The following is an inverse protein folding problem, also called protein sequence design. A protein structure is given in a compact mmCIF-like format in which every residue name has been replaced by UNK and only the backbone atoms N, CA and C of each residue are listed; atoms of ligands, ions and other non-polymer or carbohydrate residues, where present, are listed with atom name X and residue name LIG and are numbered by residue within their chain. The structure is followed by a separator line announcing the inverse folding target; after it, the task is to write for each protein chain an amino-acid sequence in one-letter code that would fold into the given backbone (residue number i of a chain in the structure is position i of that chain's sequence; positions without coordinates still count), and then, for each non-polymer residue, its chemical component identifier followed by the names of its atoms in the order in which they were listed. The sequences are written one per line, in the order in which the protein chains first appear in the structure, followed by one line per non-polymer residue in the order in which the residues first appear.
data_IF_253682724357
#
_entry.id   IF_253682724357
#
_cell.length_a   1.000
_cell.length_b   1.000
_cell.length_c   1.000
_cell.angle_alpha   90.00
_cell.angle_beta   90.00
_cell.angle_gamma   90.00
#
_symmetry.space_group_name_H-M   'P 1'
#
loop_
_entity.id
_entity.type
_entity.pdbx_description
1 polymer ?
#
# COMPACT_ATOMS: atom_id res chain seq x y z
N UNK A 1 49.85 -2.03 -21.55
CA UNK A 1 48.66 -1.66 -21.03
C UNK A 1 48.49 -2.11 -20.01
N UNK A 2 48.50 -0.71 -19.38
CA UNK A 2 48.22 -1.10 -18.00
C UNK A 2 47.57 -1.85 -17.35
N UNK A 3 48.36 -2.61 -16.07
CA UNK A 3 47.49 -3.25 -14.79
C UNK A 3 46.83 -2.23 -14.28
N UNK A 4 46.92 -1.25 -14.17
CA UNK A 4 46.26 0.16 -13.71
C UNK A 4 45.21 0.55 -14.26
N UNK A 5 44.62 0.18 -15.29
CA UNK A 5 43.19 0.36 -16.14
C UNK A 5 42.61 -1.24 -15.71
N UNK A 6 43.20 -2.12 -15.67
CA UNK A 6 42.51 -3.33 -15.48
C UNK A 6 41.89 -3.29 -13.99
N UNK A 7 42.61 -2.85 -13.37
CA UNK A 7 41.98 -2.59 -11.17
C UNK A 7 40.81 -1.75 -11.69
N UNK A 8 41.12 -0.21 -12.32
CA UNK A 8 40.35 0.51 -12.56
C UNK A 8 39.32 0.19 -13.11
N UNK A 9 38.53 -0.74 -14.07
CA UNK A 9 38.13 -1.16 -14.43
C UNK A 9 37.27 -1.92 -14.12
N UNK A 10 38.08 -2.47 -12.88
CA UNK A 10 37.13 -3.88 -12.24
C UNK A 10 36.58 -2.76 -10.81
N UNK A 11 36.71 -1.88 -10.47
CA UNK A 11 36.68 -0.54 -9.75
C UNK A 11 35.21 -0.37 -10.18
N UNK A 12 35.43 0.28 -11.31
CA UNK A 12 34.09 0.73 -12.36
C UNK A 12 33.00 -0.21 -12.02
N UNK A 13 33.10 -1.21 -12.50
CA UNK A 13 31.86 -2.42 -12.47
C UNK A 13 31.09 -2.68 -11.11
N UNK A 14 32.05 -2.39 -9.89
CA UNK A 14 31.25 -2.65 -8.67
C UNK A 14 30.34 -1.10 -8.38
N UNK A 15 31.01 0.08 -8.82
CA UNK A 15 29.84 0.97 -8.56
C UNK A 15 28.56 1.29 -9.04
N UNK A 16 28.14 0.13 -10.33
CA UNK A 16 27.39 0.10 -10.94
C UNK A 16 25.71 -0.80 -10.88
N UNK A 17 25.99 -1.47 -9.41
CA UNK A 17 25.29 -2.47 -9.39
C UNK A 17 24.12 -1.84 -8.23
N UNK A 18 24.39 -0.78 -7.84
CA UNK A 18 23.18 0.44 -7.47
C UNK A 18 21.83 0.59 -8.32
N UNK A 19 21.29 -0.30 -8.48
CA UNK A 19 19.55 -0.50 -9.29
C UNK A 19 18.80 -0.39 -8.09
N UNK A 20 18.13 0.61 -8.54
CA UNK A 20 16.89 1.05 -7.80
C UNK A 20 15.83 -0.32 -7.65
N UNK A 21 15.94 -0.79 -6.19
CA UNK A 21 15.49 -1.57 -5.58
C UNK A 21 14.09 -1.44 -4.96
N UNK A 22 12.88 -0.90 -5.11
CA UNK A 22 11.90 -0.98 -3.84
C UNK A 22 12.50 -1.75 -3.01
N UNK A 23 12.48 -0.81 -1.32
CA UNK A 23 12.82 -1.09 -0.29
C UNK A 23 12.18 -2.26 0.05
N UNK A 24 11.05 -2.58 -0.06
CA UNK A 24 10.46 -4.27 0.46
C UNK A 24 9.22 -3.99 -1.33
N UNK A 25 9.12 -5.39 -1.08
CA UNK A 25 8.02 -6.09 -2.33
C UNK A 25 7.44 -7.34 -1.43
N UNK A 26 6.28 -7.37 -1.03
CA UNK A 26 5.86 -9.01 -0.21
C UNK A 26 4.36 -9.03 -1.35
N UNK A 27 4.39 -10.29 -1.60
CA UNK A 27 3.17 -10.53 -2.43
C UNK A 27 2.55 -10.77 -1.37
N UNK A 28 0.77 -10.12 -1.81
CA UNK A 28 -0.41 -10.68 -1.13
C UNK A 28 -0.60 -11.62 -1.79
N UNK A 29 -1.33 -11.69 -2.73
CA UNK A 29 -2.33 -12.69 -3.23
C UNK A 29 -2.34 -11.82 -5.24
N UNK A 30 -2.36 -13.64 -6.01
CA UNK A 30 -2.20 -13.02 -7.37
C UNK A 30 -1.44 -11.72 -8.43
N UNK A 31 -1.71 -11.12 -8.91
CA UNK A 31 -0.95 -9.50 -8.83
C UNK A 31 -0.88 -8.47 -8.27
N UNK A 32 -1.19 -8.48 -6.66
CA UNK A 32 -1.49 -7.77 -5.65
C UNK A 32 -0.47 -7.57 -4.84
N UNK A 33 0.65 -6.83 -4.84
CA UNK A 33 1.61 -7.01 -3.73
C UNK A 33 1.43 -5.52 -2.90
N UNK A 34 2.08 -6.01 -1.91
CA UNK A 34 2.66 -4.62 -0.68
C UNK A 34 3.88 -4.17 -0.87
N UNK A 35 4.19 -2.54 -0.92
CA UNK A 35 5.80 -1.87 -1.72
C UNK A 35 5.58 -0.89 -1.11
N UNK A 36 6.88 -0.47 -0.17
CA UNK A 36 7.46 0.87 0.41
C UNK A 36 7.72 1.37 -0.94
N UNK A 37 7.78 2.76 -1.89
CA UNK A 37 7.80 3.03 -2.60
C UNK A 37 9.27 3.94 -2.37
N UNK A 38 8.84 5.26 -1.57
CA UNK A 38 10.66 6.12 -1.20
C UNK A 38 11.30 5.42 0.23
N UNK A 39 10.31 5.11 1.26
CA UNK A 39 11.09 4.77 2.53
C UNK A 39 10.17 3.21 3.17
N UNK A 40 10.46 3.08 4.19
CA UNK A 40 9.86 1.99 4.44
C UNK A 40 8.88 1.94 5.28
N UNK A 41 8.35 2.92 5.72
CA UNK A 41 7.30 3.06 6.46
C UNK A 41 6.12 3.94 5.27
N UNK A 42 6.19 4.04 3.89
CA UNK A 42 5.34 4.37 2.74
C UNK A 42 4.99 3.31 2.79
N UNK A 43 4.24 2.26 3.00
CA UNK A 43 3.35 1.26 2.72
C UNK A 43 2.50 1.65 1.58
N UNK A 44 2.47 1.05 0.50
CA UNK A 44 1.04 1.05 -0.74
C UNK A 44 0.59 -0.48 -1.05
N UNK A 45 -0.55 -0.73 -1.94
CA UNK A 45 -1.01 -2.09 -2.24
C UNK A 45 -0.95 -1.47 -3.99
N UNK A 46 -0.18 -2.40 -4.80
CA UNK A 46 0.00 -2.04 -6.37
C UNK A 46 -0.61 -3.48 -7.36
N UNK A 47 -1.71 -3.05 -7.63
CA UNK A 47 -1.05 -4.21 -8.85
C UNK A 47 -0.13 -4.49 -9.76
N UNK A 48 0.44 -5.40 -9.95
CA UNK A 48 1.04 -5.76 -11.05
C UNK A 48 0.55 -6.39 -12.12
N UNK A 49 1.02 -5.37 -13.88
CA UNK A 49 0.78 -6.12 -14.50
C UNK A 49 0.84 -7.74 -15.21
N UNK A 50 2.44 -7.84 -14.14
CA UNK A 50 2.86 -9.23 -14.37
C UNK A 50 3.47 -9.44 -12.91
N UNK A 51 3.40 -10.88 -12.64
CA UNK A 51 3.87 -11.49 -11.07
C UNK A 51 5.13 -10.99 -10.78
N UNK A 52 6.32 -11.10 -11.52
CA UNK A 52 7.83 -10.82 -11.56
C UNK A 52 8.15 -9.18 -12.11
N UNK A 53 7.05 -8.07 -12.09
CA UNK A 53 7.16 -6.55 -12.08
C UNK A 53 7.11 -5.57 -11.09
N UNK A 54 7.88 -5.10 -10.90
CA UNK A 54 8.04 -3.79 -9.89
C UNK A 54 7.59 -2.46 -10.02
N UNK A 55 7.12 -2.47 -11.74
CA UNK A 55 5.56 -1.13 -11.95
C UNK A 55 4.54 -1.93 -11.68
N UNK A 56 3.56 -0.98 -10.87
CA UNK A 56 1.88 -1.46 -11.15
C UNK A 56 1.08 -0.09 -10.45
N UNK A 57 -0.09 -0.60 -10.90
CA UNK A 57 -0.99 0.66 -10.45
C UNK A 57 -1.02 0.20 -9.14
N UNK A 58 -1.13 1.71 -8.31
CA UNK A 58 -1.25 1.99 -7.00
C UNK A 58 -2.98 1.68 -6.71
N UNK A 59 -3.05 0.82 -6.34
CA UNK A 59 -4.76 0.36 -5.97
C UNK A 59 -5.53 0.83 -4.25
N UNK A 60 -4.06 0.84 -3.63
CA UNK A 60 -4.30 1.33 -1.81
C UNK A 60 -3.07 2.30 -1.70
N UNK A 61 -3.30 3.96 -2.00
CA UNK A 61 -2.35 4.50 -1.87
C UNK A 61 -1.24 4.50 -0.15
N UNK A 62 0.00 4.81 -0.57
CA UNK A 62 1.04 5.38 0.47
C UNK A 62 -0.04 5.59 2.24
N UNK A 63 0.67 4.80 3.16
CA UNK A 63 0.42 4.94 4.58
C UNK A 63 -0.12 3.39 5.11
N UNK A 64 -0.42 2.00 4.21
CA UNK A 64 -1.11 1.12 4.32
C UNK A 64 -0.42 0.32 5.51
N UNK A 65 -1.20 0.15 6.90
CA UNK A 65 -0.04 -0.45 8.30
C UNK A 65 -0.80 -2.16 8.50
N UNK A 66 -1.86 -2.24 7.83
CA UNK A 66 -2.44 -3.74 8.00
C UNK A 66 -2.97 -4.31 6.91
N UNK A 67 -2.84 -5.47 6.35
CA UNK A 67 -3.59 -6.01 5.22
C UNK A 67 -3.74 -7.55 5.36
N UNK A 68 -4.95 -7.90 5.11
CA UNK A 68 -5.55 -9.02 5.33
C UNK A 68 -6.10 -9.54 4.01
N UNK A 69 -5.90 -11.02 3.95
CA UNK A 69 -6.46 -11.52 2.59
C UNK A 69 -6.64 -13.42 2.34
N UNK A 70 -7.58 -13.46 1.62
CA UNK A 70 -7.97 -14.57 1.35
C UNK A 70 -7.84 -14.97 -0.34
N UNK A 71 -8.34 -15.56 -0.64
CA UNK A 71 -8.38 -16.29 -2.02
C UNK A 71 -9.10 -15.41 -2.95
N UNK A 72 -10.18 -14.62 -2.13
CA UNK A 72 -11.20 -14.26 -3.11
C UNK A 72 -10.86 -12.65 -2.69
N UNK A 73 -10.58 -11.77 -1.28
CA UNK A 73 -10.51 -10.73 -1.27
C UNK A 73 -8.75 -9.96 -0.49
N UNK A 74 -9.20 -9.05 -0.71
CA UNK A 74 -8.23 -8.59 0.40
C UNK A 74 -8.64 -7.20 0.99
N UNK A 75 -8.52 -7.25 2.56
CA UNK A 75 -8.80 -5.70 3.49
C UNK A 75 -6.81 -5.05 3.50
N UNK A 76 -7.37 -3.56 3.55
CA UNK A 76 -6.20 -3.01 3.90
C UNK A 76 -6.41 -2.15 4.88
N UNK A 77 -5.83 -1.54 5.69
CA UNK A 77 -5.99 -0.68 6.50
C UNK A 77 -4.98 0.45 6.64
N UNK A 78 -5.39 1.54 6.53
CA UNK A 78 -4.51 3.08 5.77
C UNK A 78 -4.77 4.14 7.00
N UNK A 79 -3.92 4.82 7.20
CA UNK A 79 -4.01 5.74 7.99
C UNK A 79 -3.63 6.89 6.70
N UNK A 80 -4.44 8.09 6.90
CA UNK A 80 -4.90 8.90 6.00
C UNK A 80 -3.71 9.98 5.96
N UNK A 81 -2.61 9.88 4.78
CA UNK A 81 -1.70 11.28 4.82
C UNK A 81 -2.48 12.64 4.21
N UNK A 82 -1.64 13.67 4.25
CA UNK A 82 -2.39 15.04 4.15
C UNK A 82 -3.14 15.00 2.58
N UNK A 83 -2.81 14.51 1.79
CA UNK A 83 -3.13 14.32 -0.15
C UNK A 83 -4.41 13.57 0.23
N UNK A 84 -3.91 12.22 0.50
CA UNK A 84 -5.65 11.50 0.24
C UNK A 84 -6.61 11.93 1.44
N UNK A 85 -6.03 12.57 2.51
CA UNK A 85 -7.27 12.94 3.46
C UNK A 85 -7.73 14.02 2.55
N UNK A 86 -7.11 14.70 1.78
CA UNK A 86 -7.95 16.06 1.31
C UNK A 86 -8.55 15.81 -0.34
N UNK A 87 -8.22 14.88 -0.49
CA UNK A 87 -8.79 14.39 -2.11
C UNK A 87 -10.35 13.50 -1.55
N UNK A 88 -9.97 12.57 -0.65
CA UNK A 88 -11.34 11.71 -0.13
C UNK A 88 -12.13 12.50 0.46
N UNK A 89 -11.89 13.31 1.01
CA UNK A 89 -12.88 14.54 1.69
C UNK A 89 -13.61 15.61 0.63
N UNK A 90 -13.17 16.21 -0.27
CA UNK A 90 -13.15 16.90 -0.88
C UNK A 90 -14.62 17.28 -1.35
N UNK A 91 -15.56 15.99 -1.63
CA UNK A 91 -16.89 15.97 -2.00
C UNK A 91 -18.07 15.30 -0.28
N UNK A 92 -17.14 15.61 0.68
CA UNK A 92 -17.89 14.73 1.94
C UNK A 92 -18.50 16.01 2.72
N UNK A 93 -19.61 15.94 3.92
CA UNK A 93 -20.68 16.87 4.35
C UNK A 93 -19.10 17.19 5.01
N UNK A 94 -19.18 18.98 5.20
CA UNK A 94 -18.27 19.30 6.31
C UNK A 94 -17.77 18.65 7.53
N UNK A 95 -18.97 18.53 8.01
CA UNK A 95 -19.31 17.62 9.45
C UNK A 95 -18.36 16.51 9.44
N UNK A 96 -18.01 16.27 8.82
CA UNK A 96 -17.67 14.48 8.61
C UNK A 96 -15.55 15.33 8.23
N UNK A 97 -15.19 16.46 7.54
CA UNK A 97 -14.29 16.65 7.35
C UNK A 97 -13.80 17.21 8.59
N UNK A 98 -14.50 17.83 9.25
CA UNK A 98 -14.41 18.80 10.90
C UNK A 98 -13.54 17.78 11.56
N UNK A 99 -14.60 16.75 11.91
CA UNK A 99 -14.41 15.15 12.17
C UNK A 99 -12.87 14.93 12.18
N UNK A 100 -12.47 14.81 10.54
CA UNK A 100 -10.77 14.05 10.39
C UNK A 100 -10.20 15.31 10.42
N UNK A 101 -10.23 16.56 10.73
CA UNK A 101 -9.47 17.42 10.56
C UNK A 101 -8.76 17.50 12.36
N UNK A 102 -9.59 17.46 13.17
CA UNK A 102 -9.68 17.96 14.18
C UNK A 102 -8.59 16.36 15.47
N UNK A 103 -8.46 15.09 14.44
CA UNK A 103 -7.65 14.28 15.27
C UNK A 103 -6.59 14.18 14.66
N UNK A 104 -5.72 13.01 15.55
CA UNK A 104 -4.39 12.81 14.81
C UNK A 104 -4.24 12.07 14.09
N UNK A 105 -4.21 11.98 12.69
CA UNK A 105 -3.62 11.22 11.75
C UNK A 105 -3.79 9.66 12.25
N UNK A 106 -3.06 9.45 12.91
CA UNK A 106 -2.83 8.22 13.43
C UNK A 106 -3.80 7.35 14.06
N UNK A 107 -5.15 8.31 14.52
CA UNK A 107 -6.04 7.38 15.06
C UNK A 107 -7.05 7.76 14.18
N UNK A 108 -7.10 7.94 12.81
CA UNK A 108 -8.04 7.92 11.91
C UNK A 108 -7.53 6.44 10.72
N UNK A 109 -8.42 5.69 10.79
CA UNK A 109 -8.38 4.33 9.94
C UNK A 109 -9.36 4.17 9.04
N UNK A 110 -8.38 4.54 7.31
CA UNK A 110 -9.62 4.40 6.22
C UNK A 110 -9.74 2.65 6.33
N UNK A 111 -10.53 2.09 5.43
CA UNK A 111 -10.88 0.79 5.54
C UNK A 111 -10.72 0.13 3.48
N UNK A 112 -10.40 -0.48 3.01
CA UNK A 112 -10.63 -0.90 1.52
C UNK A 112 -11.14 -2.12 1.53
N UNK A 113 -11.94 -2.48 0.75
CA UNK A 113 -12.04 -4.20 0.46
C UNK A 113 -11.69 -3.95 -1.10
N UNK A 114 -10.94 -5.29 -1.82
CA UNK A 114 -10.46 -4.90 -2.97
C UNK A 114 -11.11 -6.63 -3.38
N UNK A 115 -12.18 -6.85 -4.45
CA UNK A 115 -12.14 -8.06 -5.45
C UNK A 115 -11.13 -8.52 -6.06
N UNK A 116 -10.33 -9.84 -5.36
CA UNK A 116 -9.33 -10.34 -6.25
C UNK A 116 -9.47 -11.07 -7.27
N UNK A 117 -10.77 -11.74 -7.55
CA UNK A 117 -11.71 -12.45 -8.65
C UNK A 117 -12.26 -11.04 -9.99
N UNK A 118 -12.43 -10.10 -9.05
CA UNK A 118 -12.72 -9.39 -10.85
C UNK A 118 -11.34 -8.42 -10.67
N UNK A 119 -10.29 -8.31 -10.39
CA UNK A 119 -9.01 -8.00 -10.85
C UNK A 119 -8.99 -6.67 -10.77
N UNK A 120 -9.79 -6.13 -9.73
CA UNK A 120 -9.84 -4.93 -9.63
C UNK A 120 -9.17 -3.34 -9.36
N UNK A 121 -9.02 -2.44 -9.83
CA UNK A 121 -7.83 -1.54 -9.80
C UNK A 121 -8.56 -0.52 -8.77
N UNK A 122 -9.67 -0.24 -8.64
CA UNK A 122 -11.07 0.16 -7.51
C UNK A 122 -11.30 -0.56 -6.43
N UNK A 123 -10.59 -0.09 -5.15
CA UNK A 123 -10.83 -0.69 -3.72
C UNK A 123 -11.91 -0.13 -3.56
N UNK A 124 -13.19 -0.71 -3.02
CA UNK A 124 -14.35 0.22 -2.23
C UNK A 124 -13.82 0.62 -0.90
N UNK A 125 -14.01 1.88 -0.92
CA UNK A 125 -13.01 2.80 0.34
C UNK A 125 -14.41 2.33 1.84
N UNK A 126 -14.31 2.41 3.06
CA UNK A 126 -15.23 3.04 4.02
C UNK A 126 -14.68 3.48 5.38
N UNK A 127 -15.16 4.35 5.63
CA UNK A 127 -14.52 5.39 6.74
C UNK A 127 -14.27 4.53 8.63
N UNK A 128 -15.48 3.71 8.18
CA UNK A 128 -15.24 3.14 9.82
C UNK A 128 -15.57 1.45 9.67
N UNK A 129 -15.07 0.80 10.80
CA UNK A 129 -15.06 -0.44 11.01
C UNK A 129 -16.50 -1.02 10.56
N UNK A 130 -17.47 -0.59 10.85
CA UNK A 130 -18.88 -0.90 10.47
C UNK A 130 -18.94 -1.00 9.37
N UNK A 131 -18.89 -0.16 8.77
CA UNK A 131 -19.44 -0.06 7.52
C UNK A 131 -18.65 -1.36 6.11
N UNK A 132 -17.34 -1.59 7.21
CA UNK A 132 -16.33 -2.65 6.27
C UNK A 132 -17.46 -3.75 6.30
N UNK A 133 -17.13 -4.29 7.73
CA UNK A 133 -17.91 -5.52 8.02
C UNK A 133 -19.51 -5.94 7.85
N UNK A 134 -20.53 -4.64 7.54
CA UNK A 134 -21.73 -5.16 7.08
C UNK A 134 -21.32 -4.91 5.63
N UNK A 135 -20.47 -4.82 4.77
CA UNK A 135 -20.23 -5.33 3.22
C UNK A 135 -19.35 -6.44 3.08
N UNK A 136 -18.64 -6.54 4.15
CA UNK A 136 -18.17 -8.44 4.40
C UNK A 136 -19.18 -9.30 4.61
N UNK A 137 -20.09 -8.63 4.84
CA UNK A 137 -21.37 -9.77 5.24
C UNK A 137 -22.15 -9.99 4.27
N UNK A 138 -22.89 -8.81 3.40
CA UNK A 138 -23.37 -9.05 2.14
C UNK A 138 -22.59 -9.33 1.07
N UNK A 139 -21.59 -9.13 0.99
CA UNK A 139 -20.57 -10.01 0.26
C UNK A 139 -19.79 -11.64 0.27
N UNK A 140 -20.47 -11.98 1.26
CA UNK A 140 -19.81 -13.21 2.06
C UNK A 140 -18.35 -13.49 1.84
N UNK A 141 -17.21 -12.66 1.98
CA UNK A 141 -16.16 -12.59 2.22
C UNK A 141 -15.50 -13.46 3.15
N UNK A 142 -15.75 -13.75 3.88
CA UNK A 142 -15.62 -15.17 4.79
C UNK A 142 -14.48 -15.01 5.83
N UNK A 143 -13.41 -15.54 6.29
CA UNK A 143 -12.49 -15.73 6.89
C UNK A 143 -11.47 -15.11 6.09
N UNK A 144 -10.09 -14.67 6.92
CA UNK A 144 -9.08 -13.95 6.19
C UNK A 144 -8.11 -15.06 6.47
N UNK A 145 -7.10 -15.69 5.38
CA UNK A 145 -6.10 -16.90 6.25
C UNK A 145 -4.55 -16.65 6.38
N UNK A 146 -4.56 -15.22 6.12
CA UNK A 146 -3.27 -14.40 6.06
C UNK A 146 -3.16 -12.79 6.36
N UNK A 147 -2.45 -12.52 7.19
CA UNK A 147 -2.31 -10.90 7.54
C UNK A 147 -0.87 -10.28 7.36
N UNK A 148 -0.37 -9.20 7.06
CA UNK A 148 0.72 -8.56 7.53
C UNK A 148 0.41 -7.03 8.38
N UNK A 149 1.51 -6.64 8.78
CA UNK A 149 0.79 -5.42 9.92
C UNK A 149 2.49 -4.67 10.00
N UNK A 150 2.50 -3.48 9.99
CA UNK A 150 3.52 -2.54 10.00
C UNK A 150 3.51 -1.93 11.45
N UNK A 151 4.03 -1.88 12.15
CA UNK A 151 4.34 -0.66 13.32
C UNK A 151 4.81 0.55 13.08
N UNK A 152 5.41 0.95 12.11
CA UNK A 152 6.01 1.87 12.37
C UNK A 152 5.77 2.58 10.98
N UNK A 153 4.77 3.50 10.83
CA UNK A 153 4.23 4.13 9.30
C UNK A 153 4.15 6.01 9.55
N UNK A 154 4.67 6.55 8.49
CA UNK A 154 4.85 7.72 8.26
C UNK A 154 5.37 8.83 9.28
N UNK A 155 6.69 8.28 9.43
CA UNK A 155 7.23 9.63 10.42
C UNK A 155 7.84 10.68 10.30
N UNK A 156 6.97 11.23 8.64
CA UNK A 156 7.25 12.92 8.10
C UNK A 156 6.15 13.47 9.10
N UNK A 157 6.33 14.44 9.42
CA UNK A 157 5.73 15.79 10.31
C UNK A 157 5.58 16.72 9.03
#
# INVERSE_FOLDING_TARGET
MNHFYKVLSLFLLILLTSCFGSYKNEKIIGPYSIIALDIPTDMCIIHNEKEDYSGGSVVVSNTVFEVEWNNNFIVAKQHPNSYVLKSLLKNQPKELIDSYLTKNKNEITFYYLIDVKANSLFPTLFFTPQQLELAKKELNVGNFQNKIYYENLDQRD
#
